data_IF_843073443670
#
_entry.id   IF_843073443670
#
_cell.length_a   1.000
_cell.length_b   1.000
_cell.length_c   1.000
_cell.angle_alpha   90.00
_cell.angle_beta   90.00
_cell.angle_gamma   90.00
#
_symmetry.space_group_name_H-M   'P 1'
#
loop_
_entity.id
_entity.type
_entity.pdbx_description
1 polymer ?
#
# COMPACT_ATOMS: atom_id res chain seq x y z
N UNK A 1 24.81 -21.26 46.33
CA UNK A 1 26.22 -21.11 45.41
C UNK A 1 27.03 -22.63 45.31
N UNK A 2 26.85 -23.16 44.50
CA UNK A 2 27.78 -24.65 43.88
C UNK A 2 28.17 -24.56 42.71
N UNK A 3 29.45 -24.53 42.56
CA UNK A 3 30.15 -24.39 41.06
C UNK A 3 30.49 -25.26 40.78
N UNK A 4 30.31 -26.28 39.30
CA UNK A 4 30.55 -27.30 39.20
C UNK A 4 31.23 -27.11 37.74
N UNK A 5 32.23 -27.23 37.85
CA UNK A 5 33.05 -26.84 36.78
C UNK A 5 33.62 -28.22 35.74
N UNK A 6 33.16 -27.99 34.39
CA UNK A 6 33.56 -29.26 33.45
C UNK A 6 34.18 -28.84 32.95
N UNK A 7 35.91 -29.70 32.72
CA UNK A 7 36.76 -29.32 31.79
C UNK A 7 36.34 -30.52 30.91
N UNK A 8 36.88 -30.22 29.52
CA UNK A 8 37.03 -31.37 28.79
C UNK A 8 38.65 -31.00 27.57
N UNK A 9 39.08 -31.39 27.64
CA UNK A 9 40.91 -31.17 26.99
C UNK A 9 40.41 -32.07 25.63
N UNK A 10 40.78 -31.63 24.45
CA UNK A 10 41.53 -31.56 23.31
C UNK A 10 42.03 -33.37 23.28
N UNK A 11 42.04 -33.48 21.73
CA UNK A 11 43.41 -34.13 21.43
C UNK A 11 42.93 -34.61 19.75
N UNK A 12 43.01 -34.10 18.75
CA UNK A 12 44.51 -34.26 17.50
C UNK A 12 43.88 -35.68 17.06
N UNK A 13 43.48 -35.51 15.55
CA UNK A 13 44.36 -35.90 14.74
C UNK A 13 44.31 -35.31 13.44
N UNK A 14 45.20 -35.23 12.71
CA UNK A 14 45.65 -35.13 10.88
C UNK A 14 44.82 -35.79 10.35
N UNK A 15 44.35 -35.65 9.67
CA UNK A 15 44.33 -36.07 8.01
C UNK A 15 44.86 -35.38 6.83
N UNK A 16 45.66 -36.48 6.01
CA UNK A 16 46.07 -34.99 4.93
C UNK A 16 45.12 -35.02 3.55
N UNK A 17 45.76 -33.97 2.99
CA UNK A 17 45.86 -33.19 1.36
C UNK A 17 45.31 -34.57 0.60
N UNK A 18 44.40 -33.94 -0.03
CA UNK A 18 43.75 -34.43 -1.17
C UNK A 18 43.54 -33.26 -2.07
N UNK A 19 44.30 -32.42 -2.78
CA UNK A 19 43.96 -31.31 -3.70
C UNK A 19 43.27 -31.82 -5.35
N UNK A 20 41.81 -32.44 -4.82
CA UNK A 20 41.16 -32.23 -6.28
C UNK A 20 41.23 -31.27 -6.46
N UNK A 21 41.78 -30.51 -7.97
CA UNK A 21 41.56 -29.68 -8.87
C UNK A 21 40.01 -30.24 -9.50
N UNK A 22 38.92 -29.62 -8.80
CA UNK A 22 38.07 -29.51 -9.83
C UNK A 22 37.98 -28.33 -10.40
N UNK A 23 38.08 -28.49 -11.38
CA UNK A 23 37.13 -27.82 -12.78
C UNK A 23 36.05 -27.04 -12.45
N UNK A 24 35.65 -26.18 -11.61
CA UNK A 24 34.40 -25.78 -11.68
C UNK A 24 33.96 -24.71 -12.89
N UNK A 25 33.65 -25.97 -14.07
CA UNK A 25 32.65 -25.19 -15.22
C UNK A 25 31.91 -24.08 -14.59
N UNK A 26 32.55 -22.49 -15.30
CA UNK A 26 31.29 -22.01 -14.96
C UNK A 26 30.06 -22.10 -15.36
N UNK A 27 29.43 -23.11 -14.91
CA UNK A 27 28.13 -22.95 -15.62
C UNK A 27 27.21 -21.60 -15.32
N UNK A 28 26.80 -20.72 -15.98
CA UNK A 28 26.14 -19.80 -16.92
C UNK A 28 24.63 -20.28 -16.00
N UNK A 29 23.91 -20.01 -15.12
CA UNK A 29 22.83 -20.03 -15.14
C UNK A 29 22.19 -19.11 -15.69
N UNK A 30 21.50 -20.21 -16.69
CA UNK A 30 20.67 -19.12 -17.53
C UNK A 30 20.07 -18.30 -16.42
N UNK A 31 20.67 -16.91 -17.23
CA UNK A 31 20.04 -15.32 -16.45
C UNK A 31 18.36 -15.96 -17.25
N UNK A 32 18.10 -16.98 -16.85
CA UNK A 32 16.11 -16.54 -16.69
C UNK A 32 15.95 -15.31 -16.44
N UNK A 33 15.95 -14.04 -16.43
CA UNK A 33 15.39 -12.73 -16.18
C UNK A 33 14.10 -12.95 -15.48
N UNK A 34 13.32 -13.54 -14.58
CA UNK A 34 12.42 -13.38 -13.79
C UNK A 34 11.86 -12.44 -14.01
N UNK A 35 11.16 -11.93 -14.96
CA UNK A 35 10.10 -10.83 -15.18
C UNK A 35 9.58 -10.87 -14.04
N UNK A 36 9.39 -10.03 -13.53
CA UNK A 36 9.39 -9.44 -12.45
C UNK A 36 7.58 -9.44 -12.62
N UNK A 37 6.90 -10.50 -12.35
CA UNK A 37 5.38 -10.77 -13.22
C UNK A 37 4.62 -10.23 -12.04
N UNK A 38 4.41 -8.93 -12.25
CA UNK A 38 3.28 -8.00 -11.72
C UNK A 38 1.91 -8.49 -11.69
N UNK A 39 1.13 -8.75 -10.40
CA UNK A 39 0.40 -9.23 -9.61
C UNK A 39 -1.08 -7.97 -11.21
N UNK A 40 -1.69 -8.85 -12.02
CA UNK A 40 -2.72 -8.16 -12.55
C UNK A 40 -3.89 -7.55 -12.09
N UNK A 41 -4.31 -6.33 -12.15
CA UNK A 41 -5.43 -5.90 -11.18
C UNK A 41 -6.74 -6.48 -11.99
N UNK A 42 -7.66 -6.79 -11.02
CA UNK A 42 -9.11 -6.81 -11.69
C UNK A 42 -9.48 -7.91 -12.46
N UNK A 43 -8.62 -8.87 -13.03
CA UNK A 43 -8.71 -9.34 -14.03
C UNK A 43 -9.73 -10.68 -14.05
N UNK A 44 -10.34 -10.58 -12.62
CA UNK A 44 -11.88 -11.68 -12.67
C UNK A 44 -12.81 -10.69 -12.88
N UNK A 45 -13.53 -11.59 -14.05
CA UNK A 45 -14.53 -10.58 -14.77
C UNK A 45 -15.59 -9.84 -13.85
N UNK A 46 -16.39 -10.80 -12.48
CA UNK A 46 -17.80 -9.94 -12.05
C UNK A 46 -17.13 -9.22 -11.16
N UNK A 47 -16.17 -8.51 -11.24
CA UNK A 47 -15.24 -7.18 -10.27
C UNK A 47 -15.48 -6.04 -11.39
N UNK A 48 -15.03 -6.65 -12.66
CA UNK A 48 -15.14 -5.58 -14.33
C UNK A 48 -16.37 -5.12 -14.29
N UNK A 49 -17.39 -6.13 -14.27
CA UNK A 49 -19.03 -5.21 -14.84
C UNK A 49 -19.16 -4.76 -13.51
N UNK A 50 -19.59 -5.16 -12.12
CA UNK A 50 -20.04 -4.47 -11.29
C UNK A 50 -19.24 -3.15 -11.20
N UNK A 51 -17.89 -3.12 -11.71
CA UNK A 51 -17.30 -1.23 -11.18
C UNK A 51 -17.53 -0.77 -12.11
N UNK A 52 -17.81 -1.44 -13.57
CA UNK A 52 -18.26 -0.64 -14.64
C UNK A 52 -19.81 0.17 -14.76
N UNK A 53 -20.91 -0.89 -14.10
CA UNK A 53 -22.16 -0.75 -13.54
C UNK A 53 -21.81 0.45 -12.69
N UNK A 54 -21.26 0.22 -11.71
CA UNK A 54 -21.40 0.91 -10.93
C UNK A 54 -21.12 2.92 -10.94
N UNK A 55 -19.81 2.90 -11.67
CA UNK A 55 -19.78 3.86 -12.43
C UNK A 55 -20.14 4.63 -13.52
N UNK A 56 -21.00 3.66 -14.18
CA UNK A 56 -22.42 4.61 -15.29
C UNK A 56 -23.20 4.72 -14.47
N UNK A 57 -24.08 4.04 -13.17
CA UNK A 57 -25.00 4.54 -12.61
C UNK A 57 -24.70 6.21 -11.66
N UNK A 58 -23.30 6.39 -11.27
CA UNK A 58 -22.68 7.81 -10.94
C UNK A 58 -22.95 8.62 -12.21
N UNK A 59 -22.27 8.48 -13.12
CA UNK A 59 -22.55 9.13 -14.58
C UNK A 59 -23.60 9.81 -14.89
N UNK A 60 -24.52 9.08 -14.69
CA UNK A 60 -25.76 8.84 -15.05
C UNK A 60 -26.30 10.15 -14.42
N UNK A 61 -26.07 10.77 -13.19
CA UNK A 61 -26.29 12.55 -12.85
C UNK A 61 -25.43 13.40 -13.09
N UNK A 62 -25.35 13.68 -14.40
CA UNK A 62 -23.53 15.01 -14.86
C UNK A 62 -24.20 15.64 -14.25
N UNK A 63 -25.59 16.60 -13.56
CA UNK A 63 -25.16 17.82 -12.99
C UNK A 63 -24.75 18.17 -11.32
N UNK A 64 -24.53 17.00 -11.36
CA UNK A 64 -23.72 17.39 -9.71
C UNK A 64 -22.12 17.29 -9.71
N UNK A 65 -21.80 16.23 -10.87
CA UNK A 65 -20.11 16.50 -10.83
C UNK A 65 -19.95 17.67 -11.32
N UNK A 66 -20.46 18.89 -12.62
CA UNK A 66 -19.72 19.42 -13.29
C UNK A 66 -19.92 20.22 -12.20
N UNK A 67 -20.63 21.15 -11.05
CA UNK A 67 -20.48 22.30 -10.24
C UNK A 67 -19.74 21.68 -8.96
N UNK A 68 -19.23 20.50 -8.72
CA UNK A 68 -18.44 19.78 -7.99
C UNK A 68 -16.74 19.99 -8.41
N UNK A 69 -16.79 19.60 -9.55
CA UNK A 69 -15.48 20.14 -10.19
C UNK A 69 -15.04 21.31 -10.72
N UNK A 70 -16.16 21.91 -10.69
CA UNK A 70 -15.69 23.82 -11.40
C UNK A 70 -15.65 24.58 -9.68
N UNK A 71 -16.30 24.20 -8.80
CA UNK A 71 -15.95 24.27 -7.46
C UNK A 71 -14.54 24.22 -6.95
N UNK A 72 -14.09 22.99 -7.06
CA UNK A 72 -12.79 22.47 -7.04
C UNK A 72 -11.67 22.99 -7.96
N UNK A 73 -11.58 23.51 -9.12
CA UNK A 73 -10.83 24.03 -9.72
C UNK A 73 -10.93 25.40 -9.52
N UNK A 74 -11.63 26.19 -8.94
CA UNK A 74 -11.95 27.11 -8.23
C UNK A 74 -10.41 27.99 -7.49
N UNK A 75 -11.26 26.49 -5.95
CA UNK A 75 -10.45 26.08 -4.86
C UNK A 75 -8.99 26.11 -5.22
N UNK A 76 -8.73 25.32 -5.94
CA UNK A 76 -7.41 24.59 -6.25
C UNK A 76 -6.47 25.81 -6.51
N UNK A 77 -7.32 26.87 -7.95
CA UNK A 77 -6.34 27.52 -8.14
C UNK A 77 -6.50 28.92 -7.28
N UNK A 78 -7.06 29.26 -6.38
CA UNK A 78 -7.19 30.22 -5.02
C UNK A 78 -6.06 29.61 -4.20
N UNK A 79 -5.85 28.42 -3.50
CA UNK A 79 -4.79 27.71 -2.64
C UNK A 79 -3.73 28.14 -3.69
N UNK A 80 -3.52 27.86 -4.57
CA UNK A 80 -2.28 28.09 -5.34
C UNK A 80 -1.55 29.38 -5.25
N UNK A 81 -2.93 30.59 -5.89
CA UNK A 81 -2.19 32.21 -5.72
C UNK A 81 -2.20 32.25 -4.18
N UNK A 82 -2.38 31.97 -3.46
CA UNK A 82 -2.21 32.54 -2.12
C UNK A 82 -0.91 31.54 -1.48
N UNK A 83 0.23 30.97 -2.42
CA UNK A 83 1.35 30.35 -2.02
C UNK A 83 2.24 30.81 -2.94
N UNK A 84 2.09 31.41 -3.68
CA UNK A 84 3.34 32.65 -4.87
C UNK A 84 3.24 33.61 -4.00
N UNK A 85 3.03 34.77 -3.22
CA UNK A 85 3.33 36.30 -2.74
C UNK A 85 4.24 36.04 -2.26
N UNK A 86 4.88 34.90 -1.12
CA UNK A 86 6.08 34.95 -0.12
C UNK A 86 7.29 34.71 -0.75
N UNK A 87 8.06 35.45 -1.91
CA UNK A 87 9.40 35.04 -2.12
C UNK A 87 9.73 36.60 -1.84
N UNK A 88 9.52 37.32 -0.72
CA UNK A 88 9.99 38.87 -0.35
C UNK A 88 10.73 38.09 1.01
N UNK A 89 12.22 38.42 0.62
CA UNK A 89 13.01 38.60 1.90
C UNK A 89 12.48 39.65 2.96
N UNK A 90 12.45 38.56 4.14
CA UNK A 90 12.78 38.78 5.49
C UNK A 90 12.34 38.09 6.88
N UNK A 91 13.49 37.72 7.17
CA UNK A 91 13.18 37.02 8.51
C UNK A 91 11.82 37.43 9.68
N UNK A 92 11.09 36.39 9.44
CA UNK A 92 9.89 36.16 10.26
C UNK A 92 9.83 34.85 10.84
N UNK A 93 10.51 34.61 12.29
CA UNK A 93 10.46 33.50 12.80
C UNK A 93 9.32 32.53 12.79
N UNK A 94 9.54 31.65 11.65
CA UNK A 94 8.14 30.58 11.61
C UNK A 94 7.71 30.00 12.94
N UNK A 95 6.49 30.68 13.74
CA UNK A 95 5.97 29.87 14.21
C UNK A 95 5.27 28.86 13.77
N UNK A 96 5.81 28.30 13.27
CA UNK A 96 5.08 27.00 12.01
C UNK A 96 4.28 25.94 13.74
N UNK A 97 2.91 26.38 13.92
CA UNK A 97 2.69 25.32 14.88
C UNK A 97 2.65 23.92 13.98
N UNK A 98 3.28 22.93 14.74
CA UNK A 98 3.63 21.83 13.48
C UNK A 98 2.27 21.17 13.44
N UNK A 99 1.94 20.57 12.45
CA UNK A 99 0.31 19.85 12.40
C UNK A 99 -0.06 19.34 13.02
N UNK A 100 -1.13 19.41 13.77
CA UNK A 100 -1.59 18.06 14.77
C UNK A 100 -1.16 16.79 14.02
N UNK A 101 -0.29 15.96 14.58
CA UNK A 101 0.00 14.97 13.87
C UNK A 101 -1.01 13.64 14.42
N UNK A 102 -1.93 13.44 12.92
CA UNK A 102 -2.88 12.86 13.35
C UNK A 102 -2.50 11.04 13.30
N UNK A 103 -2.38 11.16 14.70
CA UNK A 103 -1.93 9.49 14.94
C UNK A 103 -2.56 8.44 13.89
N UNK A 104 -2.27 7.75 13.19
CA UNK A 104 -2.88 6.91 12.48
C UNK A 104 -2.80 5.81 12.76
N UNK A 105 -4.04 4.87 13.71
CA UNK A 105 -3.71 3.86 14.84
C UNK A 105 -4.12 2.48 13.36
N UNK A 106 -3.03 1.43 14.06
CA UNK A 106 -3.09 0.34 13.08
C UNK A 106 -2.61 -0.80 13.75
N UNK A 107 -3.02 -2.22 13.41
CA UNK A 107 -2.60 -3.39 14.20
C UNK A 107 -1.65 -4.05 13.06
N UNK A 108 -0.91 -3.51 12.50
CA UNK A 108 -0.29 -4.46 11.62
C UNK A 108 1.15 -3.59 11.02
N UNK A 109 2.35 -4.08 11.22
CA UNK A 109 3.25 -2.86 10.71
C UNK A 109 3.31 -2.58 9.07
N UNK A 110 2.76 -3.86 8.42
CA UNK A 110 2.72 -3.98 7.03
C UNK A 110 1.94 -3.06 6.11
N UNK A 111 1.21 -2.37 7.13
CA UNK A 111 0.36 -1.38 6.29
C UNK A 111 1.61 0.21 6.12
N UNK A 112 2.41 0.14 6.66
CA UNK A 112 3.52 1.16 6.33
C UNK A 112 4.43 1.03 5.18
N UNK A 113 4.38 1.87 4.28
CA UNK A 113 4.72 1.63 2.75
C UNK A 113 5.90 2.55 2.53
N UNK A 114 7.08 2.62 1.41
CA UNK A 114 8.07 3.76 1.40
C UNK A 114 8.08 3.94 0.25
N UNK A 115 7.50 4.67 -0.71
CA UNK A 115 7.50 5.30 -2.30
C UNK A 115 9.18 4.94 -2.61
N UNK A 116 9.30 4.31 -3.89
CA UNK A 116 10.15 4.01 -4.78
C UNK A 116 10.37 4.56 -6.00
N UNK A 117 9.75 5.27 -6.69
CA UNK A 117 9.38 6.30 -7.34
C UNK A 117 8.20 7.01 -7.81
N UNK A 118 8.78 8.15 -7.90
CA UNK A 118 7.86 9.22 -8.46
C UNK A 118 7.82 9.60 -9.95
N UNK A 119 7.00 9.70 -10.57
CA UNK A 119 7.40 9.95 -11.62
C UNK A 119 7.48 11.51 -11.83
N UNK A 120 8.07 12.28 -12.72
CA UNK A 120 8.50 13.45 -12.96
C UNK A 120 7.40 14.39 -13.26
N UNK A 121 6.08 13.95 -13.81
CA UNK A 121 4.75 14.70 -13.61
C UNK A 121 4.19 14.38 -12.47
N UNK A 122 4.52 13.42 -12.00
CA UNK A 122 4.05 13.70 -10.45
C UNK A 122 2.55 12.75 -10.69
N UNK A 123 2.27 12.02 -11.46
CA UNK A 123 1.49 10.82 -12.27
C UNK A 123 1.29 9.50 -11.79
N UNK A 124 2.18 8.92 -11.81
CA UNK A 124 2.55 7.66 -10.80
C UNK A 124 3.43 7.96 -9.37
N UNK A 125 3.26 7.10 -9.00
CA UNK A 125 3.69 6.81 -7.10
C UNK A 125 3.96 5.43 -7.35
N UNK A 126 5.29 4.87 -7.26
CA UNK A 126 5.43 3.47 -7.06
C UNK A 126 5.81 3.07 -5.45
N UNK A 127 4.99 2.15 -5.03
CA UNK A 127 5.75 1.80 -3.65
C UNK A 127 6.90 0.39 -3.93
N UNK A 128 7.41 0.08 -2.64
CA UNK A 128 8.47 -0.66 -1.94
C UNK A 128 7.94 -2.14 -1.96
N UNK A 129 6.14 -2.69 -2.10
CA UNK A 129 5.63 -3.66 -2.72
C UNK A 129 5.17 -3.81 -4.30
N UNK A 130 6.34 -3.18 -4.87
CA UNK A 130 6.21 -2.87 -6.51
C UNK A 130 4.79 -2.53 -6.59
N UNK A 131 3.33 -1.98 -6.47
CA UNK A 131 2.41 -1.70 -6.92
C UNK A 131 2.67 -0.69 -7.56
N UNK A 132 2.50 0.00 -8.02
CA UNK A 132 1.77 1.54 -9.27
C UNK A 132 0.23 2.21 -8.82
N UNK A 133 0.68 3.42 -8.75
CA UNK A 133 -0.71 4.36 -8.36
C UNK A 133 -0.80 5.09 -9.49
N UNK A 134 -1.98 5.96 -9.84
CA UNK A 134 -2.53 6.92 -10.16
C UNK A 134 -2.97 7.85 -10.02
N UNK A 135 -1.90 8.88 -9.87
CA UNK A 135 -2.73 10.05 -8.96
C UNK A 135 -3.23 10.73 -9.98
N UNK A 136 -4.60 11.62 -8.82
CA UNK A 136 -5.07 12.71 -9.40
C UNK A 136 -4.89 13.39 -10.39
N UNK A 137 -5.01 14.03 -11.05
CA UNK A 137 -4.21 15.17 -11.96
C UNK A 137 -4.56 16.37 -11.11
N UNK A 138 -5.85 16.73 -10.35
CA UNK A 138 -5.06 17.86 -9.55
C UNK A 138 -4.37 17.35 -7.95
N UNK A 139 -4.18 16.03 -7.93
CA UNK A 139 -2.73 16.39 -6.78
C UNK A 139 -1.23 16.10 -7.33
N UNK A 140 -1.39 15.66 -8.68
CA UNK A 140 0.13 15.72 -9.30
C UNK A 140 0.87 16.58 -9.00
N UNK A 141 1.40 17.26 -8.30
CA UNK A 141 2.09 18.47 -7.65
C UNK A 141 2.26 18.09 -6.46
N UNK A 142 1.88 17.70 -5.72
CA UNK A 142 1.56 17.36 -4.21
C UNK A 142 2.58 16.50 -3.97
N UNK A 143 2.78 14.94 -5.06
CA UNK A 143 3.85 13.65 -4.74
C UNK A 143 4.83 14.38 -5.27
N UNK A 144 5.56 15.37 -6.00
CA UNK A 144 6.41 16.10 -6.47
C UNK A 144 7.99 15.62 -5.51
N UNK A 145 7.55 16.08 -3.96
CA UNK A 145 8.71 16.04 -2.87
C UNK A 145 8.17 15.04 -1.99
N UNK A 146 7.59 14.00 -2.26
CA UNK A 146 7.96 12.93 -1.79
C UNK A 146 9.79 11.97 -1.85
N UNK A 147 9.36 11.90 -0.83
CA UNK A 147 10.92 10.96 -0.51
C UNK A 147 10.61 9.77 -0.66
N UNK A 148 11.61 8.99 -1.01
CA UNK A 148 11.66 7.47 -0.73
C UNK A 148 12.32 7.20 0.63
N UNK A 149 12.61 7.76 1.33
CA UNK A 149 12.54 7.53 3.40
C UNK A 149 10.94 7.90 3.94
N UNK A 150 9.95 8.64 3.11
CA UNK A 150 8.79 8.84 3.74
C UNK A 150 7.82 7.55 3.58
N UNK A 151 7.39 7.61 4.93
CA UNK A 151 6.14 6.72 4.99
C UNK A 151 4.73 7.08 4.79
N UNK A 152 4.43 6.25 3.65
CA UNK A 152 3.21 6.07 3.08
C UNK A 152 2.28 5.26 3.69
N UNK A 153 1.03 5.08 4.22
CA UNK A 153 -0.41 4.79 4.07
C UNK A 153 -1.66 5.26 3.27
N UNK A 154 -2.17 3.77 2.68
CA UNK A 154 -3.00 3.98 2.15
C UNK A 154 -4.29 3.75 2.46
N UNK A 155 -5.62 4.46 2.48
CA UNK A 155 -6.56 4.50 2.83
C UNK A 155 -7.64 4.91 2.18
N UNK A 156 -8.92 4.24 2.20
CA UNK A 156 -10.31 4.50 1.12
C UNK A 156 -10.19 5.65 0.85
N UNK A 157 -11.12 6.54 0.26
CA UNK A 157 -11.04 7.49 -0.30
C UNK A 157 -12.47 7.80 0.18
N UNK A 158 -12.52 8.82 1.20
CA UNK A 158 -13.74 9.10 2.05
C UNK A 158 -15.09 10.26 0.94
N UNK A 159 -14.37 10.79 -0.07
CA UNK A 159 -15.22 11.30 -1.01
C UNK A 159 -16.24 10.09 -1.69
N UNK A 160 -17.54 10.47 -1.46
CA UNK A 160 -18.36 9.16 -2.12
C UNK A 160 -18.40 9.65 -3.86
N UNK A 161 -17.99 11.11 -3.99
CA UNK A 161 -18.03 11.40 -5.73
C UNK A 161 -16.61 11.37 -6.19
N UNK A 162 -15.85 11.02 -5.60
CA UNK A 162 -14.81 10.41 -6.44
C UNK A 162 -14.46 9.37 -7.26
N UNK A 163 -13.59 9.25 -8.98
CA UNK A 163 -13.60 8.40 -9.39
C UNK A 163 -12.43 7.58 -8.66
N UNK A 164 -11.47 8.34 -7.68
CA UNK A 164 -10.44 7.44 -7.22
C UNK A 164 -11.32 6.82 -5.92
N UNK A 165 -10.70 5.27 -6.13
CA UNK A 165 -11.05 4.56 -5.21
C UNK A 165 -10.67 4.58 -3.58
N UNK A 166 -8.98 5.15 -3.75
CA UNK A 166 -8.50 5.07 -2.74
C UNK A 166 -7.30 6.33 -2.19
N UNK A 167 -6.46 6.86 -1.38
CA UNK A 167 -5.65 7.88 -0.78
C UNK A 167 -4.43 7.17 -0.47
N UNK A 168 -3.21 7.82 -0.96
CA UNK A 168 -2.21 7.85 -0.05
C UNK A 168 -1.55 9.12 0.79
N UNK A 169 -1.41 9.05 1.84
CA UNK A 169 -1.14 9.65 2.65
C UNK A 169 0.59 9.85 2.90
N UNK A 170 1.54 10.89 2.99
CA UNK A 170 2.36 11.15 3.01
C UNK A 170 2.66 11.52 4.90
N UNK A 171 3.07 10.07 5.91
CA UNK A 171 2.70 10.76 7.01
C UNK A 171 3.79 11.47 7.74
N UNK A 172 4.82 12.12 6.84
CA UNK A 172 5.72 12.69 6.66
C UNK A 172 5.45 14.51 6.84
N UNK A 173 4.89 14.82 5.83
CA UNK A 173 4.36 15.43 5.13
C UNK A 173 2.75 16.04 6.03
N UNK A 174 2.72 14.70 6.17
CA UNK A 174 0.39 15.14 6.40
C UNK A 174 -0.31 15.45 5.01
N UNK A 175 0.85 15.20 3.56
CA UNK A 175 0.04 15.56 2.21
C UNK A 175 -0.85 14.20 1.73
N UNK A 176 -2.23 14.32 1.69
CA UNK A 176 -3.13 13.39 0.93
C UNK A 176 -3.23 13.71 -0.77
N UNK A 177 -3.25 12.67 -1.57
CA UNK A 177 -3.45 12.44 -2.47
C UNK A 177 -4.29 11.47 -3.37
N UNK A 178 -5.50 11.65 -4.03
CA UNK A 178 -6.06 10.76 -4.45
C UNK A 178 -5.37 10.23 -5.61
N UNK A 179 -6.10 8.18 -5.38
CA UNK A 179 -4.94 7.28 -6.54
C UNK A 179 -5.94 6.42 -6.77
N UNK A 180 -5.55 5.73 -7.96
CA UNK A 180 -5.90 4.63 -8.24
C UNK A 180 -5.26 3.34 -8.37
N UNK A 181 -5.57 1.94 -8.39
CA UNK A 181 -4.29 1.11 -8.13
C UNK A 181 -3.95 1.06 -9.52
N UNK A 182 -2.63 1.11 -10.42
CA UNK A 182 -2.65 0.72 -11.62
C UNK A 182 -2.01 -0.23 -12.12
N UNK A 183 -1.02 -0.73 -11.17
CA UNK A 183 -0.42 -2.31 -11.55
C UNK A 183 -0.31 -2.51 -9.35
N UNK A 184 -0.55 -3.93 -9.72
CA UNK A 184 -0.42 -4.76 -8.31
C UNK A 184 0.89 -4.61 -7.85
N UNK A 185 0.88 -5.57 -6.54
CA UNK A 185 2.34 -5.68 -6.24
C UNK A 185 3.15 -6.75 -7.04
N UNK A 186 4.87 -6.99 -6.87
CA UNK A 186 5.38 -7.72 -7.34
C UNK A 186 5.13 -9.61 -6.91
N UNK A 187 4.93 -9.88 -7.74
CA UNK A 187 4.45 -11.48 -7.36
C UNK A 187 5.47 -12.40 -6.00
N UNK A 188 5.01 -12.88 -5.26
CA UNK A 188 6.27 -13.59 -4.18
C UNK A 188 7.14 -12.45 -3.53
N UNK A 189 7.13 -11.22 -3.55
CA UNK A 189 7.77 -10.04 -3.11
C UNK A 189 7.54 -9.98 -1.94
N UNK A 190 8.79 -9.38 -0.95
CA UNK A 190 9.30 -9.32 0.44
C UNK A 190 7.89 -8.89 1.29
N UNK A 191 7.26 -7.60 0.35
CA UNK A 191 6.07 -6.83 1.33
C UNK A 191 4.37 -7.63 0.69
N UNK A 192 4.41 -8.55 0.02
CA UNK A 192 3.37 -8.92 -0.67
C UNK A 192 2.52 -10.05 -0.10
N UNK A 193 1.33 -9.56 -0.17
CA UNK A 193 0.61 -10.76 0.88
C UNK A 193 -0.53 -10.90 0.21
N UNK A 194 -0.82 -12.29 0.67
CA UNK A 194 -1.71 -12.87 -0.34
C UNK A 194 -2.48 -13.96 0.54
N UNK A 195 -3.83 -14.41 0.57
CA UNK A 195 -4.64 -14.52 0.98
C UNK A 195 -4.12 -16.41 1.08
N UNK A 196 -4.00 -16.89 2.21
CA UNK A 196 -3.77 -18.54 2.63
C UNK A 196 -5.02 -18.74 3.09
N UNK A 197 -6.18 -18.61 3.75
CA UNK A 197 -7.45 -19.33 4.37
C UNK A 197 -8.28 -18.06 4.52
N UNK A 198 -9.40 -18.85 4.32
CA UNK A 198 -10.72 -18.12 4.84
C UNK A 198 -11.39 -18.47 5.30
N UNK A 199 -12.22 -17.50 6.55
CA UNK A 199 -12.90 -18.57 7.59
C UNK A 199 -14.58 -17.74 7.13
N UNK A 200 -15.08 -18.35 6.44
CA UNK A 200 -16.59 -17.33 6.00
C UNK A 200 -17.29 -17.76 7.38
N UNK A 201 -17.38 -18.61 8.35
CA UNK A 201 -18.54 -18.41 9.27
C UNK A 201 -17.98 -17.50 10.21
N UNK A 202 -16.79 -17.32 10.35
CA UNK A 202 -16.06 -16.37 12.11
C UNK A 202 -16.12 -15.49 10.97
N UNK A 203 -15.63 -15.20 9.80
CA UNK A 203 -15.15 -13.93 8.63
C UNK A 203 -14.12 -13.57 9.00
N UNK A 204 -13.01 -14.10 9.18
CA UNK A 204 -11.57 -14.52 9.60
C UNK A 204 -10.71 -14.97 8.03
N UNK A 205 -9.73 -13.53 7.59
CA UNK A 205 -8.84 -13.68 6.64
C UNK A 205 -7.67 -14.58 7.42
N UNK A 206 -6.60 -15.06 6.89
CA UNK A 206 -5.23 -15.58 6.88
C UNK A 206 -4.43 -15.07 5.71
N UNK A 207 -3.42 -14.46 6.22
CA UNK A 207 -2.69 -14.19 5.36
C UNK A 207 -1.18 -15.44 5.10
N UNK A 208 -0.34 -15.03 3.69
CA UNK A 208 0.85 -15.80 4.28
C UNK A 208 2.28 -15.27 5.00
N UNK A 209 2.06 -14.25 5.93
CA UNK A 209 3.16 -14.06 6.95
C UNK A 209 2.44 -14.22 7.95
N UNK A 210 1.27 -15.20 8.44
CA UNK A 210 0.60 -16.01 9.58
C UNK A 210 -0.04 -15.13 9.91
N UNK A 211 -0.39 -13.94 9.96
CA UNK A 211 -1.20 -13.08 10.56
C UNK A 211 -2.67 -13.44 10.30
N UNK A 212 -3.78 -12.92 11.38
CA UNK A 212 -5.47 -13.93 11.12
C UNK A 212 -5.80 -12.26 11.25
N UNK A 213 -6.98 -12.18 10.33
CA UNK A 213 -7.86 -11.08 10.42
C UNK A 213 -9.18 -11.37 10.35
N UNK A 214 -9.66 -10.18 11.39
CA UNK A 214 -11.11 -10.39 11.28
C UNK A 214 -11.85 -9.26 10.73
N UNK A 215 -12.53 -9.95 10.35
CA UNK A 215 -13.03 -9.06 9.23
C UNK A 215 -14.21 -8.38 9.86
N UNK A 216 -14.86 -7.11 9.49
CA UNK A 216 -15.97 -6.77 9.51
C UNK A 216 -17.45 -7.21 8.78
N UNK A 217 -18.61 -7.81 9.67
CA UNK A 217 -19.42 -8.36 9.68
C UNK A 217 -20.29 -7.41 8.72
N UNK A 218 -19.96 -6.12 8.15
CA UNK A 218 -20.62 -5.17 6.86
C UNK A 218 -19.69 -5.21 5.60
N UNK A 219 -18.64 -6.14 5.67
CA UNK A 219 -17.89 -6.26 5.04
C UNK A 219 -17.80 -7.60 4.41
N UNK A 220 -19.20 -8.98 4.71
CA UNK A 220 -18.67 -10.33 4.51
C UNK A 220 -19.41 -10.22 3.50
N UNK A 221 -19.91 -9.89 2.55
CA UNK A 221 -20.41 -10.06 1.40
C UNK A 221 -18.89 -9.51 -0.23
N UNK A 222 -17.92 -8.90 0.84
CA UNK A 222 -17.05 -9.00 -0.24
C UNK A 222 -16.24 -9.65 -0.17
N UNK A 223 -16.02 -10.28 0.75
CA UNK A 223 -15.07 -11.67 0.53
C UNK A 223 -15.07 -12.54 0.63
N UNK A 224 -17.11 -12.93 0.28
CA UNK A 224 -17.39 -14.18 0.08
C UNK A 224 -16.55 -13.95 -1.72
N UNK A 225 -16.22 -13.15 -2.27
CA UNK A 225 -15.66 -12.87 -4.10
C UNK A 225 -14.03 -13.35 -3.54
N UNK A 226 -13.59 -13.46 -2.14
CA UNK A 226 -12.16 -13.93 -2.44
C UNK A 226 -11.36 -15.05 -2.66
N UNK A 227 -10.78 -15.09 -2.75
CA UNK A 227 -10.27 -16.89 -3.58
C UNK A 227 -8.67 -16.81 -2.46
N UNK A 228 -8.62 -18.02 -2.26
CA UNK A 228 -6.69 -18.52 -1.80
C UNK A 228 -5.82 -17.95 -2.98
N UNK A 229 -5.02 -17.57 -2.52
CA UNK A 229 -4.02 -16.27 -3.13
C UNK A 229 -4.31 -15.56 -4.18
N UNK A 230 -5.18 -15.05 -3.46
CA UNK A 230 -5.97 -13.55 -3.83
C UNK A 230 -4.79 -12.57 -3.20
N UNK A 231 -3.86 -11.70 -4.02
CA UNK A 231 -3.20 -10.81 -3.64
C UNK A 231 -3.66 -9.60 -2.78
N UNK A 232 -3.56 -9.25 -1.43
CA UNK A 232 -3.90 -8.72 -0.85
C UNK A 232 -3.18 -7.20 -0.73
N UNK A 233 -3.68 -5.99 -0.49
CA UNK A 233 -2.38 -4.51 -0.27
C UNK A 233 -2.88 -4.53 1.66
N UNK A 234 -2.15 -4.13 2.35
CA UNK A 234 -2.83 -3.31 3.47
C UNK A 234 -3.05 -1.97 3.79
N UNK A 235 -3.86 -1.63 4.33
CA UNK A 235 -3.92 0.04 4.25
C UNK A 235 -4.23 0.85 6.01
N UNK A 236 -4.53 1.74 6.36
CA UNK A 236 -5.41 2.05 7.17
C UNK A 236 -6.97 2.38 6.98
N UNK A 237 -7.78 2.34 7.71
CA UNK A 237 -9.13 2.80 7.93
C UNK A 237 -9.48 3.99 8.40
N UNK A 238 -9.94 4.78 7.51
CA UNK A 238 -10.04 6.03 7.55
C UNK A 238 -11.40 7.01 8.64
N UNK A 239 -11.94 5.64 8.53
CA UNK A 239 -13.75 5.85 9.44
C UNK A 239 -13.62 5.87 10.72
N UNK A 240 -13.60 6.93 11.53
CA UNK A 240 -13.14 7.26 12.54
C UNK A 240 -14.53 6.61 12.95
N UNK A 241 -15.53 6.38 12.85
CA UNK A 241 -16.34 5.51 13.83
C UNK A 241 -16.27 3.95 13.55
N UNK A 242 -15.46 3.63 13.20
CA UNK A 242 -14.93 2.35 12.50
C UNK A 242 -14.21 1.56 13.73
N UNK A 243 -14.69 0.40 14.58
CA UNK A 243 -13.56 -0.18 15.67
C UNK A 243 -12.20 -1.14 14.94
N UNK A 244 -12.37 -1.24 13.68
CA UNK A 244 -11.42 -1.76 12.81
C UNK A 244 -10.73 -0.63 12.05
N UNK A 245 -9.49 -0.62 12.42
CA UNK A 245 -8.47 0.21 12.64
C UNK A 245 -7.98 -0.11 10.77
N UNK A 246 -7.85 -1.24 10.04
CA UNK A 246 -7.38 -1.34 9.21
C UNK A 246 -8.40 -1.85 8.25
N UNK A 247 -7.54 -1.68 6.65
CA UNK A 247 -8.63 -2.54 5.34
C UNK A 247 -7.30 -3.53 4.54
N UNK A 248 -7.93 -4.45 3.91
CA UNK A 248 -7.57 -5.67 3.17
C UNK A 248 -7.86 -5.40 1.56
N UNK A 249 -7.10 -4.85 0.87
CA UNK A 249 -7.76 -4.27 -0.46
C UNK A 249 -7.24 -5.60 -1.40
N UNK A 250 -8.07 -5.97 -1.38
CA UNK A 250 -7.84 -7.64 -2.92
C UNK A 250 -7.33 -6.85 -4.17
N UNK A 251 -6.37 -6.93 -4.78
CA UNK A 251 -5.99 -6.72 -6.15
C UNK A 251 -6.98 -7.30 -7.42
N UNK A 252 -6.97 -8.46 -6.85
CA UNK A 252 -7.60 -9.77 -8.12
C UNK A 252 -9.08 -8.93 -8.28
N UNK A 253 -10.22 -8.43 -7.46
CA UNK A 253 -11.11 -7.84 -7.45
C UNK A 253 -11.35 -6.32 -7.27
N UNK A 254 -10.49 -5.49 -6.76
CA UNK A 254 -10.30 -4.33 -6.69
C UNK A 254 -11.38 -3.98 -5.75
N UNK A 255 -11.62 -4.58 -4.61
CA UNK A 255 -12.26 -4.17 -4.01
C UNK A 255 -11.51 -4.33 -1.95
N UNK A 256 -12.05 -3.66 -0.81
CA UNK A 256 -11.48 -3.66 0.12
C UNK A 256 -12.42 -4.14 1.03
N UNK A 257 -12.25 -4.83 2.48
CA UNK A 257 -12.92 -5.01 3.51
C UNK A 257 -12.33 -4.36 4.88
N UNK A 258 -12.56 -3.86 6.04
CA UNK A 258 -12.06 -3.36 7.07
C UNK A 258 -11.75 -4.25 7.96
N UNK A 259 -10.75 -4.19 8.74
CA UNK A 259 -10.32 -5.52 9.41
C UNK A 259 -10.01 -5.01 10.64
N UNK A 260 -9.12 -6.10 11.62
CA UNK A 260 -8.53 -5.76 12.78
C UNK A 260 -7.64 -7.46 12.73
N UNK A 261 -6.32 -6.87 13.07
CA UNK A 261 -5.47 -7.94 12.51
C UNK A 261 -5.91 -8.43 14.47
N UNK A 262 -5.46 -10.14 14.43
CA UNK A 262 -6.13 -10.45 15.68
C UNK A 262 -4.82 -11.26 16.21
N UNK A 263 -3.71 -10.62 16.00
CA UNK A 263 -2.16 -12.06 16.77
C UNK A 263 -1.59 -11.08 17.38
#
# INVERSE_FOLDING_TARGET
MNIKTVVFKTAHLFCLLATTMAFATHESVPTTQEEETHIPIGKRIESHLERVAFKENRLKNPQEQQETEEKRGSEALAACEKQQVTFGVSDARFEGKLPKSVAYYTTHQGVYRCPTSVTYSGDYVSLDDGSSWTVCSYDRYKTLNWLTSDSIVIMPNSNAYSIYDFCLVNLNTGVTVQVNLYLGPLYAGAHTYWVTGIDYINDIVYLNDGSSWGISVFDSSMISKWLLNDTVILGINNDSSSIRPNILINVNVLNYARATCLN
#
